data_IF_693797412705
#
_entry.id   IF_693797412705
#
_cell.length_a   1.000
_cell.length_b   1.000
_cell.length_c   1.000
_cell.angle_alpha   90.00
_cell.angle_beta   90.00
_cell.angle_gamma   90.00
#
_symmetry.space_group_name_H-M   'P 1'
#
loop_
_entity.id
_entity.type
_entity.pdbx_description
1 polymer ?
#
# COMPACT_ATOMS: atom_id res chain seq x y z
N UNK A 1 5.05 7.96 7.09
CA UNK A 1 4.77 7.07 5.57
C UNK A 1 3.35 6.38 5.94
N UNK A 2 3.09 5.99 4.98
CA UNK A 2 2.23 5.11 4.79
C UNK A 2 1.74 3.52 4.68
N UNK A 3 1.46 2.75 6.24
CA UNK A 3 1.53 1.50 6.48
C UNK A 3 0.18 0.84 5.93
N UNK A 4 0.97 -0.79 6.07
CA UNK A 4 -0.07 -1.67 5.50
C UNK A 4 -0.70 -2.19 7.07
N UNK A 5 -1.92 -2.17 7.89
CA UNK A 5 -2.08 -2.43 9.44
C UNK A 5 -3.53 -3.27 9.21
N UNK A 6 -3.79 -3.51 8.03
CA UNK A 6 -4.95 -4.55 7.86
C UNK A 6 -5.14 -5.34 6.40
N UNK A 7 -5.15 -6.24 6.29
CA UNK A 7 -5.80 -6.94 5.08
C UNK A 7 -7.26 -7.84 4.98
N UNK A 8 -7.92 -7.28 4.33
CA UNK A 8 -9.48 -7.98 4.41
C UNK A 8 -9.42 -9.37 3.62
N UNK A 9 -9.69 -10.62 4.31
CA UNK A 9 -9.67 -11.80 3.58
C UNK A 9 -10.32 -11.74 2.23
N UNK A 10 -10.16 -12.42 0.92
CA UNK A 10 -10.46 -12.35 -0.23
C UNK A 10 -10.45 -11.26 -1.45
N UNK A 11 -9.70 -10.33 -0.54
CA UNK A 11 -9.40 -8.66 -0.79
C UNK A 11 -8.48 -8.72 -2.12
N UNK A 12 -8.34 -8.01 -2.84
CA UNK A 12 -7.38 -7.77 -4.44
C UNK A 12 -6.16 -7.88 -3.81
N UNK A 13 -5.67 -6.97 -2.37
CA UNK A 13 -4.83 -6.83 -1.81
C UNK A 13 -4.12 -8.16 -1.24
N UNK A 14 -4.85 -9.16 -0.40
CA UNK A 14 -4.73 -10.30 -0.05
C UNK A 14 -4.00 -10.95 -1.26
N UNK A 15 -4.51 -11.19 -2.25
CA UNK A 15 -4.16 -11.82 -3.49
C UNK A 15 -3.19 -11.27 -4.28
N UNK A 16 -2.97 -9.99 -4.26
CA UNK A 16 -1.72 -9.56 -4.54
C UNK A 16 -0.20 -9.58 -3.78
N UNK A 17 -0.69 -10.54 -2.46
CA UNK A 17 0.42 -10.90 -1.61
C UNK A 17 0.70 -9.97 -0.40
N UNK A 18 0.13 -8.25 -1.06
CA UNK A 18 0.35 -7.97 0.37
C UNK A 18 0.20 -8.01 1.95
N UNK A 19 1.06 -7.50 2.87
CA UNK A 19 1.01 -7.91 4.17
C UNK A 19 1.03 -6.92 4.48
N UNK A 20 0.58 -7.00 6.32
CA UNK A 20 0.66 -6.74 7.45
C UNK A 20 2.04 -5.72 7.90
N UNK A 21 2.19 -4.22 8.34
CA UNK A 21 3.38 -3.73 8.22
C UNK A 21 4.22 -3.59 7.01
N UNK A 22 3.88 -4.16 5.89
CA UNK A 22 4.52 -3.84 4.41
C UNK A 22 4.23 -1.59 4.17
N UNK A 23 5.56 -1.37 4.23
CA UNK A 23 5.36 -0.07 3.94
C UNK A 23 5.17 -0.02 2.70
N UNK A 24 4.15 1.30 2.29
CA UNK A 24 3.91 1.59 1.00
C UNK A 24 5.10 2.97 0.48
N UNK A 25 5.91 2.36 -0.65
CA UNK A 25 7.10 3.76 -1.07
C UNK A 25 6.35 3.93 -2.34
N UNK A 26 6.12 3.73 -3.35
CA UNK A 26 5.09 4.31 -4.72
C UNK A 26 3.56 3.59 -5.30
N UNK A 27 3.13 4.63 -5.42
CA UNK A 27 1.46 3.57 -6.12
C UNK A 27 1.47 4.19 -7.60
N UNK A 28 1.25 3.66 -8.46
CA UNK A 28 1.18 4.04 -9.99
C UNK A 28 1.93 5.04 -10.32
N UNK A 29 3.66 4.43 -9.82
CA UNK A 29 4.92 5.59 -10.21
C UNK A 29 4.90 6.60 -9.04
N UNK A 30 4.13 6.90 -8.73
CA UNK A 30 4.08 8.02 -7.46
C UNK A 30 4.75 7.59 -6.40
N UNK A 31 5.61 8.88 -5.69
CA UNK A 31 6.17 8.50 -4.52
C UNK A 31 5.30 8.81 -3.00
N UNK A 32 5.16 7.81 -2.57
CA UNK A 32 4.01 7.94 -1.17
C UNK A 32 5.40 8.07 0.45
N UNK A 33 6.46 7.87 -0.08
CA UNK A 33 6.88 8.09 1.38
C UNK A 33 6.59 9.51 2.04
N UNK A 34 6.47 10.21 1.57
CA UNK A 34 6.02 11.80 2.52
C UNK A 34 4.73 12.04 2.35
N UNK A 35 3.96 11.30 1.40
CA UNK A 35 2.67 11.75 1.62
C UNK A 35 1.95 11.95 3.18
N UNK A 36 1.05 13.01 3.01
CA UNK A 36 0.17 12.70 4.43
C UNK A 36 -1.16 11.58 4.24
N UNK A 37 -1.37 10.69 5.34
CA UNK A 37 -2.65 9.95 5.09
C UNK A 37 -3.88 9.88 4.18
N UNK A 38 -4.67 11.41 4.11
CA UNK A 38 -5.85 12.00 3.58
C UNK A 38 -5.08 11.48 1.86
N UNK A 39 -3.82 12.42 1.85
CA UNK A 39 -3.56 12.70 0.50
C UNK A 39 -3.45 11.16 -0.01
N UNK A 40 -3.06 10.26 0.39
CA UNK A 40 -2.96 8.98 0.32
C UNK A 40 -3.77 7.92 0.06
N UNK A 41 -5.05 7.91 0.97
CA UNK A 41 -6.40 7.77 0.53
C UNK A 41 -6.87 8.03 -0.54
N UNK A 42 -7.43 9.64 -0.41
CA UNK A 42 -7.62 10.14 -1.58
C UNK A 42 -7.31 9.42 -3.71
N UNK A 43 -5.95 9.43 -3.41
CA UNK A 43 -5.21 9.15 -4.58
C UNK A 43 -5.76 7.53 -4.78
N UNK A 44 -5.41 6.29 -3.45
CA UNK A 44 -5.74 4.92 -4.13
C UNK A 44 -7.35 5.08 -4.16
N UNK A 45 -8.37 5.70 -3.50
CA UNK A 45 -9.41 5.64 -3.83
C UNK A 45 -9.95 5.97 -5.57
N UNK A 46 -8.80 6.62 -6.13
CA UNK A 46 -9.44 7.26 -7.31
C UNK A 46 -9.45 6.24 -8.75
N UNK A 47 -8.24 5.74 -8.32
CA UNK A 47 -7.99 4.44 -9.25
C UNK A 47 -8.45 2.89 -8.85
N UNK A 48 -8.86 2.21 -9.64
CA UNK A 48 -9.41 0.96 -9.55
C UNK A 48 -8.37 -0.13 -9.64
N UNK A 49 -7.09 0.15 -10.37
CA UNK A 49 -5.81 -0.74 -10.27
C UNK A 49 -4.81 0.20 -9.83
N UNK A 50 -4.18 -0.69 -9.45
CA UNK A 50 -3.08 0.13 -8.09
C UNK A 50 -1.79 -1.24 -8.41
N UNK A 51 -0.51 -0.83 -9.09
CA UNK A 51 1.03 -1.20 -9.18
C UNK A 51 1.68 -0.46 -7.87
N UNK A 52 1.59 -1.21 -7.16
CA UNK A 52 2.33 -1.09 -5.90
C UNK A 52 4.08 -1.54 -5.35
N UNK A 53 4.63 -0.27 -5.15
CA UNK A 53 5.83 -0.96 -4.57
C UNK A 53 6.35 -1.03 -3.04
N UNK A 54 6.18 -1.92 -2.37
CA UNK A 54 6.56 -1.86 -0.90
C UNK A 54 8.18 -2.21 -0.25
N UNK A 55 8.27 -2.30 0.55
CA UNK A 55 9.18 -2.20 1.28
C UNK A 55 9.00 -3.28 2.79
N UNK A 56 9.30 -4.27 2.85
CA UNK A 56 8.93 -5.44 3.81
C UNK A 56 10.07 -5.86 4.22
N UNK A 57 10.38 -5.66 5.72
CA UNK A 57 11.24 -6.32 6.37
C UNK A 57 10.73 -7.75 6.45
N UNK A 58 11.23 -8.85 6.27
CA UNK A 58 11.27 -10.06 6.53
C UNK A 58 12.04 -9.94 8.06
N UNK A 59 10.58 -10.59 9.01
CA UNK A 59 11.15 -10.50 10.92
C UNK A 59 12.00 -11.84 10.32
N UNK A 60 13.07 -11.43 11.38
CA UNK A 60 14.40 -12.64 11.66
C UNK A 60 13.69 -13.60 12.50
#
# INVERSE_FOLDING_TARGET
GIYITHIDPDSPAERAGLRQHDKILRVNGNDFTMLTHEKAVKYIKKYPVLNMLVARRDDF
#
